data_IF_303951519654
#
_entry.id   IF_303951519654
#
_cell.length_a   1.000
_cell.length_b   1.000
_cell.length_c   1.000
_cell.angle_alpha   90.00
_cell.angle_beta   90.00
_cell.angle_gamma   90.00
#
_symmetry.space_group_name_H-M   'P 1'
#
loop_
_entity.id
_entity.type
_entity.pdbx_description
1 polymer ?
#
# COMPACT_ATOMS: atom_id res chain seq x y z
N UNK A 1 12.06 -21.61 2.65
CA UNK A 1 12.00 -20.62 1.92
C UNK A 1 10.56 -20.32 1.90
N UNK A 2 10.10 -19.50 0.81
CA UNK A 2 8.68 -19.00 0.52
C UNK A 2 8.82 -19.56 -0.84
N UNK A 3 7.91 -20.44 -1.23
CA UNK A 3 7.65 -20.68 -2.31
C UNK A 3 6.45 -19.76 -3.14
N UNK A 4 6.40 -19.52 -4.70
CA UNK A 4 5.21 -19.03 -5.65
C UNK A 4 5.14 -17.60 -4.53
N UNK A 5 6.15 -16.88 -4.70
CA UNK A 5 5.98 -15.56 -3.91
C UNK A 5 5.80 -14.35 -5.47
N UNK A 6 4.60 -13.50 -4.85
CA UNK A 6 3.88 -12.88 -5.63
C UNK A 6 4.01 -10.89 -5.05
N UNK A 7 4.45 -10.35 -5.46
CA UNK A 7 4.50 -8.43 -5.42
C UNK A 7 3.24 -8.12 -6.07
N UNK A 8 2.31 -8.11 -5.27
CA UNK A 8 0.93 -7.57 -5.89
C UNK A 8 0.85 -6.35 -5.88
N UNK A 9 1.42 -5.46 -5.17
CA UNK A 9 1.62 -3.99 -4.78
C UNK A 9 2.81 -3.74 -4.27
N UNK A 10 3.41 -2.28 -4.87
CA UNK A 10 4.20 -1.58 -3.89
C UNK A 10 3.43 0.08 -3.42
N UNK A 11 3.45 0.66 -2.60
CA UNK A 11 2.77 2.10 -2.57
C UNK A 11 4.10 2.78 -1.81
N UNK A 12 4.16 3.82 -2.05
CA UNK A 12 5.38 5.20 -1.84
C UNK A 12 4.59 6.17 -1.63
N UNK A 13 4.44 6.78 -0.23
CA UNK A 13 3.84 8.37 -0.40
C UNK A 13 5.09 9.40 -0.12
N UNK A 14 5.69 10.98 -0.74
CA UNK A 14 6.40 11.46 -0.19
C UNK A 14 5.43 12.47 0.47
N UNK A 15 5.71 12.87 1.77
CA UNK A 15 4.84 14.25 2.55
C UNK A 15 5.85 15.43 2.36
N UNK A 16 4.97 16.22 2.11
CA UNK A 16 5.69 17.79 2.43
C UNK A 16 5.08 18.57 3.48
N UNK A 17 6.17 19.54 3.89
CA UNK A 17 5.72 20.13 4.83
C UNK A 17 4.76 21.37 3.62
N UNK A 18 3.75 22.16 4.39
CA UNK A 18 2.51 23.20 3.77
C UNK A 18 2.97 23.75 2.50
N UNK A 19 4.04 24.16 2.78
CA UNK A 19 4.33 25.46 1.59
C UNK A 19 4.99 25.06 0.43
N UNK A 20 5.35 23.41 0.32
CA UNK A 20 6.49 23.10 -0.37
C UNK A 20 5.63 22.11 -1.64
N UNK A 21 4.59 21.89 -1.84
CA UNK A 21 3.57 21.16 -2.54
C UNK A 21 2.68 22.15 -2.78
N UNK A 22 2.23 22.72 -4.06
CA UNK A 22 1.53 24.09 -4.72
C UNK A 22 0.67 22.96 -5.92
N UNK A 23 -0.48 22.44 -5.15
CA UNK A 23 -1.43 21.82 -6.48
C UNK A 23 -1.68 22.67 -7.63
N UNK A 24 -1.96 24.22 -6.44
CA UNK A 24 -2.59 25.09 -8.45
C UNK A 24 -1.77 24.54 -9.04
N UNK A 25 -0.29 24.55 -9.59
CA UNK A 25 0.27 24.48 -10.43
C UNK A 25 0.01 23.57 -11.21
N UNK A 26 -0.58 22.47 -10.28
CA UNK A 26 -0.78 21.05 -11.03
C UNK A 26 -1.86 20.75 -11.70
N UNK A 27 -2.88 22.22 -11.33
CA UNK A 27 -4.19 22.25 -12.00
C UNK A 27 -4.22 22.91 -13.11
N UNK A 28 -3.57 23.32 -13.76
CA UNK A 28 -3.20 23.90 -15.01
C UNK A 28 -2.98 22.44 -16.25
N UNK A 29 -3.87 22.61 -16.86
CA UNK A 29 -4.22 21.71 -18.00
C UNK A 29 -3.22 20.82 -18.72
N UNK A 30 -2.20 21.61 -19.38
CA UNK A 30 -1.61 21.50 -19.88
C UNK A 30 0.19 21.07 -19.01
N UNK A 31 -0.16 20.95 -17.58
CA UNK A 31 0.68 20.56 -16.68
C UNK A 31 -0.11 18.92 -16.28
N UNK A 32 -1.21 18.61 -16.51
CA UNK A 32 -1.63 17.45 -16.70
C UNK A 32 -1.65 16.53 -17.74
N UNK A 33 -1.59 17.26 -18.53
CA UNK A 33 -1.35 16.41 -20.05
C UNK A 33 -0.16 16.00 -20.18
N UNK A 34 0.97 16.57 -19.60
CA UNK A 34 2.31 16.10 -19.23
C UNK A 34 1.93 15.12 -18.76
N UNK A 35 2.17 15.39 -17.03
CA UNK A 35 2.19 13.96 -16.74
C UNK A 35 1.32 12.87 -17.10
N UNK A 36 -0.06 12.76 -17.54
CA UNK A 36 -0.31 11.70 -18.56
C UNK A 36 0.74 11.40 -19.50
N UNK A 37 0.80 12.02 -20.05
CA UNK A 37 1.60 11.62 -21.43
C UNK A 37 3.34 11.11 -20.64
N UNK A 38 3.90 11.43 -19.61
CA UNK A 38 4.53 10.81 -19.14
C UNK A 38 4.78 9.74 -18.77
N UNK A 39 3.48 8.80 -18.15
CA UNK A 39 3.36 7.87 -17.79
C UNK A 39 2.28 6.95 -18.85
N UNK A 40 2.01 7.51 -19.73
CA UNK A 40 1.05 6.88 -20.95
C UNK A 40 -0.31 6.58 -19.89
N UNK A 41 -0.73 7.31 -18.47
CA UNK A 41 -1.88 7.36 -17.93
C UNK A 41 -3.24 7.55 -18.71
N UNK A 42 -4.06 6.79 -18.54
CA UNK A 42 -5.06 6.37 -19.27
C UNK A 42 -6.16 7.23 -18.74
N UNK A 43 -6.06 7.43 -17.82
CA UNK A 43 -7.19 8.74 -17.43
C UNK A 43 -6.86 9.49 -16.12
N UNK A 44 -7.41 11.09 -15.42
CA UNK A 44 -7.12 11.64 -14.24
C UNK A 44 -8.30 12.05 -13.61
N UNK A 45 -8.45 12.31 -12.37
CA UNK A 45 -9.75 12.83 -11.85
C UNK A 45 -9.29 13.46 -10.99
N UNK A 46 -9.81 15.05 -10.98
CA UNK A 46 -9.58 16.44 -9.89
C UNK A 46 -10.72 15.75 -8.92
N UNK A 47 -10.50 15.49 -7.45
CA UNK A 47 -11.06 15.32 -6.79
C UNK A 47 -11.61 16.68 -6.14
N UNK A 48 -12.75 16.99 -5.51
CA UNK A 48 -13.20 18.37 -5.31
C UNK A 48 -12.52 18.25 -3.41
N UNK A 49 -11.33 19.77 -3.12
CA UNK A 49 -11.16 19.78 -1.88
C UNK A 49 -12.29 20.18 -0.96
N UNK A 50 -13.05 20.35 -0.89
CA UNK A 50 -14.56 20.80 -0.07
C UNK A 50 -16.00 20.40 -0.51
N UNK A 51 -16.52 19.32 0.48
CA UNK A 51 -17.86 18.63 0.32
C UNK A 51 -18.73 19.63 0.38
N UNK A 52 -19.01 20.04 -0.91
CA UNK A 52 -20.63 21.18 -0.21
C UNK A 52 -21.67 20.83 0.45
N UNK A 53 -22.00 21.96 1.68
CA UNK A 53 -23.20 21.18 2.94
C UNK A 53 -24.08 20.96 2.16
N UNK A 54 -24.29 19.29 2.07
CA UNK A 54 -25.77 18.76 1.72
C UNK A 54 -25.33 17.76 0.56
N UNK A 55 -23.99 17.93 0.24
CA UNK A 55 -23.56 16.82 -0.56
C UNK A 55 -22.90 15.52 0.08
N UNK A 56 -23.20 14.34 -0.42
CA UNK A 56 -22.25 12.77 0.31
C UNK A 56 -20.70 13.26 -0.08
N UNK A 57 -19.70 13.18 1.28
CA UNK A 57 -18.45 13.24 0.94
C UNK A 57 -18.20 12.81 -0.94
N UNK A 58 -17.53 13.40 -1.46
CA UNK A 58 -16.49 13.17 -2.66
C UNK A 58 -15.86 11.59 -2.28
N UNK A 59 -16.05 10.54 -2.75
CA UNK A 59 -15.60 9.32 -2.36
C UNK A 59 -13.86 9.13 -2.72
N UNK A 60 -13.44 10.46 -3.31
CA UNK A 60 -12.04 10.89 -3.65
C UNK A 60 -11.59 11.59 -2.68
N UNK A 61 -9.87 11.35 -2.26
CA UNK A 61 -9.45 12.49 -1.84
C UNK A 61 -9.39 14.21 -2.35
N UNK A 62 -9.33 15.13 -1.62
CA UNK A 62 -8.99 15.88 -2.53
C UNK A 62 -7.01 15.77 -3.05
N UNK A 63 -7.38 16.58 -4.12
CA UNK A 63 -6.27 16.51 -5.22
C UNK A 63 -6.32 16.09 -6.71
N UNK A 64 -5.36 15.12 -7.24
CA UNK A 64 -5.41 15.14 -8.79
C UNK A 64 -4.85 13.35 -8.54
N UNK A 65 -5.97 13.00 -9.12
CA UNK A 65 -5.38 11.29 -9.75
C UNK A 65 -5.13 11.42 -11.03
N UNK A 66 -4.37 10.55 -11.58
CA UNK A 66 -3.71 9.70 -12.55
C UNK A 66 -3.73 8.34 -11.95
N UNK A 67 -4.56 7.80 -13.26
CA UNK A 67 -4.83 6.07 -13.50
C UNK A 67 -4.20 5.69 -14.40
N UNK A 68 -3.96 4.09 -14.34
CA UNK A 68 -3.42 2.75 -15.06
C UNK A 68 -2.87 3.31 -16.01
N UNK A 69 -1.76 4.32 -15.58
CA UNK A 69 -0.32 4.39 -16.27
C UNK A 69 1.42 3.14 -16.46
N UNK A 70 1.64 3.12 -17.22
CA UNK A 70 2.47 2.21 -17.43
C UNK A 70 4.26 2.54 -17.23
N UNK A 71 4.79 1.78 -16.64
CA UNK A 71 6.31 2.27 -16.41
C UNK A 71 7.60 1.08 -17.07
N UNK A 72 8.39 1.36 -17.66
CA UNK A 72 9.36 0.17 -18.31
C UNK A 72 10.23 -0.16 -17.16
N UNK A 73 10.49 -0.82 -16.45
CA UNK A 73 11.73 -1.21 -15.56
C UNK A 73 12.87 -2.19 -16.04
N UNK A 74 13.71 -2.08 -15.69
CA UNK A 74 14.82 -2.67 -16.14
C UNK A 74 14.71 -2.99 -17.57
N UNK A 75 14.88 -2.06 -18.84
CA UNK A 75 14.31 -2.17 -20.44
C UNK A 75 13.36 -2.89 -20.96
N UNK A 76 12.92 -3.91 -20.16
CA UNK A 76 12.20 -5.14 -20.69
C UNK A 76 11.05 -5.41 -19.94
N UNK A 77 10.78 -5.21 -18.43
CA UNK A 77 9.50 -5.55 -17.52
C UNK A 77 8.68 -4.26 -17.46
N UNK A 78 7.64 -4.30 -18.21
CA UNK A 78 5.72 -3.45 -18.07
C UNK A 78 5.51 -3.51 -16.38
N UNK A 79 5.71 -2.33 -15.68
CA UNK A 79 5.23 -2.51 -14.68
C UNK A 79 4.26 -1.42 -14.80
N UNK A 80 2.88 -2.36 -14.21
CA UNK A 80 1.63 -1.38 -14.25
C UNK A 80 1.66 -0.06 -13.19
N UNK A 81 1.40 1.24 -13.18
CA UNK A 81 1.48 2.13 -12.32
C UNK A 81 -0.29 2.24 -11.96
N UNK A 82 -0.75 2.18 -10.81
CA UNK A 82 -1.96 1.69 -10.39
C UNK A 82 -2.53 2.99 -10.50
N UNK A 83 -2.55 4.29 -10.10
CA UNK A 83 -2.25 5.58 -9.93
C UNK A 83 -0.90 6.33 -9.09
N UNK A 84 -1.38 7.43 -9.45
CA UNK A 84 -0.06 8.45 -8.99
C UNK A 84 -0.93 9.70 -8.78
N UNK A 85 -1.13 9.54 -7.34
CA UNK A 85 -2.18 10.76 -6.29
C UNK A 85 -1.71 11.91 -5.96
N UNK A 86 -1.94 12.98 -6.31
CA UNK A 86 -1.28 14.50 -5.91
C UNK A 86 -2.10 15.13 -4.56
N UNK A 87 -1.91 14.75 -3.60
CA UNK A 87 -2.74 15.16 -1.68
C UNK A 87 -2.09 16.89 -1.62
N UNK A 88 -2.94 17.18 -1.06
CA UNK A 88 -2.33 18.59 -0.64
C UNK A 88 -1.07 18.86 -0.14
N UNK A 89 -0.38 17.95 0.50
CA UNK A 89 0.34 17.64 1.29
C UNK A 89 0.91 16.30 1.02
N UNK A 90 1.08 15.66 0.12
CA UNK A 90 1.54 14.39 -0.26
C UNK A 90 1.71 14.16 -1.70
N UNK A 91 2.57 13.27 -2.15
CA UNK A 91 2.06 12.69 -3.75
C UNK A 91 2.27 11.24 -3.12
N UNK A 92 1.32 10.62 -3.75
CA UNK A 92 1.49 9.16 -3.43
C UNK A 92 1.88 8.24 -5.18
N UNK A 93 2.51 7.55 -5.12
CA UNK A 93 2.81 6.29 -6.32
C UNK A 93 2.39 4.97 -5.77
N UNK A 94 1.38 4.39 -6.46
CA UNK A 94 0.88 2.94 -6.57
C UNK A 94 1.17 2.28 -7.62
N UNK A 95 1.99 1.15 -7.45
CA UNK A 95 2.22 0.10 -8.86
C UNK A 95 2.17 -1.44 -8.42
N UNK A 96 1.49 -1.58 -10.05
CA UNK A 96 1.62 -3.53 -9.61
C UNK A 96 3.04 -4.10 -9.65
N UNK A 97 3.99 -4.04 -8.46
CA UNK A 97 5.37 -4.70 -9.18
C UNK A 97 6.18 -4.34 -7.73
N UNK A 98 7.73 -4.47 -7.65
CA UNK A 98 8.40 -4.31 -6.29
C UNK A 98 8.72 -2.61 -6.35
N UNK A 99 8.91 -2.51 -5.12
CA UNK A 99 9.07 -0.85 -4.61
C UNK A 99 10.19 0.06 -5.35
N UNK A 100 11.15 -0.99 -6.04
CA UNK A 100 12.26 -0.39 -6.61
C UNK A 100 11.92 -0.03 -7.95
N UNK A 101 10.85 -0.29 -8.55
CA UNK A 101 10.46 0.70 -9.41
C UNK A 101 9.85 1.69 -9.42
N UNK A 102 9.69 2.13 -8.57
CA UNK A 102 9.15 3.18 -8.06
C UNK A 102 10.04 4.48 -7.75
N UNK A 103 11.30 4.09 -7.31
CA UNK A 103 12.64 4.63 -7.33
C UNK A 103 13.03 5.59 -9.07
N UNK A 104 12.49 4.71 -9.94
CA UNK A 104 12.68 5.55 -11.61
C UNK A 104 11.84 6.23 -11.91
N UNK A 105 10.53 5.84 -10.93
CA UNK A 105 8.92 6.81 -11.79
C UNK A 105 9.26 7.78 -10.77
N UNK A 106 9.74 7.83 -9.18
CA UNK A 106 9.40 9.26 -8.72
C UNK A 106 10.83 10.00 -9.25
N UNK A 107 12.08 9.61 -9.70
CA UNK A 107 13.12 10.09 -10.47
C UNK A 107 12.55 11.06 -11.54
N UNK A 108 11.51 10.11 -12.40
CA UNK A 108 11.01 11.16 -13.88
C UNK A 108 10.01 12.05 -13.19
N UNK A 109 9.15 11.88 -12.18
CA UNK A 109 8.27 12.75 -12.21
C UNK A 109 8.69 13.94 -11.46
N UNK A 110 9.65 13.84 -9.98
CA UNK A 110 10.16 14.75 -9.71
C UNK A 110 10.91 16.07 -10.67
N UNK A 111 11.87 14.83 -11.44
CA UNK A 111 12.37 15.88 -12.73
C UNK A 111 11.50 16.85 -13.45
N UNK A 112 10.29 16.15 -13.75
CA UNK A 112 9.53 17.43 -14.78
C UNK A 112 8.90 17.92 -13.61
N UNK A 113 8.65 17.77 -12.32
CA UNK A 113 7.84 18.79 -11.22
C UNK A 113 8.93 19.79 -10.76
N UNK A 114 10.32 19.87 -10.41
CA UNK A 114 11.40 20.73 -10.46
C UNK A 114 11.56 21.89 -11.59
N UNK A 115 11.08 21.46 -12.81
CA UNK A 115 10.86 22.39 -13.84
C UNK A 115 9.81 23.09 -13.57
N UNK A 116 8.76 22.97 -12.75
CA UNK A 116 7.31 23.62 -12.89
C UNK A 116 7.76 25.03 -12.22
N UNK A 117 6.97 26.31 -12.45
CA UNK A 117 7.26 27.07 -11.05
C UNK A 117 6.06 27.63 -10.88
N UNK A 118 5.69 28.18 -9.41
CA UNK A 118 4.68 28.81 -9.18
C UNK A 118 4.78 30.36 -9.47
N UNK A 119 3.55 30.95 -9.51
CA UNK A 119 2.96 32.58 -10.11
C UNK A 119 4.16 33.40 -9.32
N UNK A 120 4.68 33.07 -8.15
CA UNK A 120 5.80 34.11 -7.40
C UNK A 120 7.07 33.42 -7.88
N UNK A 121 7.43 32.45 -9.11
CA UNK A 121 8.98 32.27 -9.40
C UNK A 121 9.48 31.11 -8.55
N UNK A 122 8.90 30.41 -7.48
CA UNK A 122 9.31 29.18 -6.52
C UNK A 122 8.71 28.10 -7.14
N UNK A 123 9.96 26.97 -6.80
CA UNK A 123 9.42 25.57 -7.46
C UNK A 123 8.04 25.39 -7.29
N UNK A 124 7.56 24.84 -8.27
CA UNK A 124 6.38 24.25 -7.71
C UNK A 124 6.18 22.79 -6.31
N UNK A 125 6.69 22.45 -6.54
CA UNK A 125 7.30 21.20 -5.61
C UNK A 125 8.80 20.97 -4.99
N UNK A 126 8.82 20.98 -3.66
CA UNK A 126 9.93 20.90 -2.85
C UNK A 126 10.31 19.81 -2.44
N UNK A 127 11.75 19.50 -1.11
CA UNK A 127 11.54 18.04 -1.14
C UNK A 127 11.18 17.71 -0.34
N UNK A 128 10.48 16.34 -0.01
CA UNK A 128 9.97 15.72 0.76
C UNK A 128 10.63 15.27 2.16
N UNK A 129 9.89 15.65 3.13
CA UNK A 129 10.17 15.86 4.51
C UNK A 129 10.17 14.21 5.15
N UNK A 130 8.98 13.67 4.42
CA UNK A 130 9.06 11.83 4.71
C UNK A 130 8.98 11.07 3.77
N UNK A 131 9.57 9.85 3.65
CA UNK A 131 9.07 9.03 2.46
C UNK A 131 8.33 7.85 3.79
N UNK A 132 7.41 6.84 3.05
CA UNK A 132 6.49 6.46 3.82
C UNK A 132 6.30 5.19 2.56
N UNK A 133 6.74 3.99 3.17
CA UNK A 133 6.51 2.74 1.56
C UNK A 133 5.15 1.98 2.70
N UNK A 134 4.82 0.99 1.68
CA UNK A 134 3.91 0.09 1.75
C UNK A 134 3.94 -0.70 0.92
N UNK A 135 4.11 -2.13 1.33
CA UNK A 135 3.99 -3.39 -0.10
C UNK A 135 3.08 -4.39 0.42
N UNK A 136 2.37 -4.71 -0.64
CA UNK A 136 1.70 -5.91 -0.55
C UNK A 136 2.32 -7.69 -1.57
N UNK A 137 2.41 -8.66 -0.30
CA UNK A 137 2.67 -9.56 -1.36
C UNK A 137 1.76 -11.07 -1.25
N UNK A 138 1.87 -12.11 -1.82
CA UNK A 138 1.03 -13.44 -1.93
C UNK A 138 2.14 -14.05 -1.87
N UNK A 139 1.96 -15.28 -0.83
CA UNK A 139 3.63 -16.19 -1.02
C UNK A 139 2.61 -17.59 -0.44
N UNK A 140 3.18 -18.17 -0.77
CA UNK A 140 2.51 -19.85 -0.15
C UNK A 140 4.00 -20.37 0.99
N UNK A 141 3.20 -20.76 2.02
CA UNK A 141 4.32 -21.27 3.53
C UNK A 141 4.18 -22.61 3.22
N UNK A 142 4.90 -23.46 4.27
CA UNK A 142 4.49 -24.36 4.58
C UNK A 142 3.56 -25.20 5.83
N UNK A 143 3.60 -24.18 6.29
CA UNK A 143 2.64 -24.38 7.36
C UNK A 143 1.73 -23.48 7.30
N UNK A 144 0.59 -23.79 8.76
CA UNK A 144 -0.98 -23.12 8.46
C UNK A 144 -0.27 -21.55 9.47
N UNK A 145 -0.86 -20.75 9.62
CA UNK A 145 -0.41 -19.26 10.52
C UNK A 145 -1.11 -19.69 11.59
N UNK A 146 -1.69 -20.63 11.83
CA UNK A 146 -2.20 -20.75 13.97
C UNK A 146 -0.52 -22.08 14.33
N UNK A 147 0.19 -22.34 13.82
CA UNK A 147 1.93 -22.54 13.88
C UNK A 147 2.55 -21.97 14.71
N UNK A 148 2.31 -20.71 14.70
CA UNK A 148 3.21 -19.57 15.07
C UNK A 148 2.67 -19.67 17.15
N UNK A 149 1.40 -19.93 17.03
CA UNK A 149 0.43 -19.90 18.46
C UNK A 149 1.07 -21.09 19.30
N UNK A 150 1.26 -21.07 20.60
CA UNK A 150 1.45 -22.41 21.28
C UNK A 150 0.35 -22.71 21.23
N UNK A 151 0.71 -24.19 21.17
CA UNK A 151 -0.62 -25.85 21.57
C UNK A 151 -1.13 -25.16 22.69
N UNK A 152 -1.53 -24.65 24.11
CA UNK A 152 -1.95 -24.03 24.69
C UNK A 152 -3.24 -23.26 24.31
N UNK A 153 -2.52 -22.06 23.31
CA UNK A 153 -3.18 -21.34 23.12
C UNK A 153 -3.93 -21.33 22.04
N UNK A 154 -3.85 -22.18 21.04
CA UNK A 154 -4.68 -23.03 19.84
C UNK A 154 -5.98 -23.75 20.29
N UNK A 155 -5.44 -24.48 21.75
CA UNK A 155 -6.49 -24.99 21.97
C UNK A 155 -7.71 -24.35 22.55
N UNK A 156 -7.15 -23.15 23.25
CA UNK A 156 -8.31 -22.74 24.13
C UNK A 156 -8.81 -21.35 23.04
N UNK A 157 -8.70 -21.42 21.58
CA UNK A 157 -9.32 -20.53 20.65
C UNK A 157 -10.17 -21.46 19.84
N UNK A 158 -9.97 -22.64 19.92
CA UNK A 158 -10.60 -23.79 19.52
C UNK A 158 -12.14 -24.25 20.56
N UNK A 159 -11.54 -24.10 21.59
CA UNK A 159 -12.65 -24.17 22.40
C UNK A 159 -13.48 -22.92 22.75
N UNK A 160 -13.59 -21.61 22.46
CA UNK A 160 -14.04 -20.39 22.42
C UNK A 160 -15.03 -20.51 21.18
N UNK A 161 -14.34 -20.99 20.37
CA UNK A 161 -15.05 -21.23 19.16
C UNK A 161 -16.41 -22.13 19.31
N UNK A 162 -17.41 -22.23 19.51
CA UNK A 162 -18.63 -23.11 19.35
C UNK A 162 -19.29 -23.10 18.39
N UNK A 163 -18.62 -23.58 17.57
CA UNK A 163 -19.10 -23.87 16.16
C UNK A 163 -19.81 -25.47 16.21
N UNK A 164 -20.96 -25.40 16.49
CA UNK A 164 -22.03 -26.22 16.61
C UNK A 164 -22.34 -26.84 15.21
N UNK A 165 -21.34 -27.36 14.51
CA UNK A 165 -21.03 -27.91 12.81
C UNK A 165 -20.51 -29.13 13.05
N UNK A 166 -21.08 -30.60 12.71
CA UNK A 166 -20.68 -31.75 12.24
C UNK A 166 -19.13 -31.71 12.53
N UNK A 167 -18.61 -32.78 13.22
CA UNK A 167 -17.13 -33.17 14.27
C UNK A 167 -16.27 -32.55 12.77
N UNK A 168 -16.54 -32.01 12.18
CA UNK A 168 -15.77 -31.93 10.48
C UNK A 168 -15.30 -30.69 10.14
N UNK A 169 -15.67 -29.77 11.12
CA UNK A 169 -14.80 -28.29 11.05
C UNK A 169 -13.55 -27.91 11.55
N UNK A 170 -13.19 -27.31 11.12
CA UNK A 170 -11.39 -27.04 11.81
C UNK A 170 -11.62 -25.66 11.72
N UNK A 171 -11.42 -25.11 13.40
CA UNK A 171 -11.05 -23.52 13.29
C UNK A 171 -9.95 -23.42 13.07
N UNK A 172 -9.43 -22.29 12.29
CA UNK A 172 -8.56 -21.23 11.56
C UNK A 172 -8.41 -19.98 12.00
N UNK A 173 -7.11 -19.43 11.96
CA UNK A 173 -6.99 -18.33 12.23
C UNK A 173 -7.05 -17.50 11.06
N UNK A 174 -8.02 -16.60 10.66
CA UNK A 174 -7.68 -15.99 8.92
C UNK A 174 -6.60 -14.71 8.48
N UNK A 175 -6.76 -14.25 9.83
CA UNK A 175 -5.80 -13.16 9.75
C UNK A 175 -5.37 -12.28 11.11
N UNK A 176 -4.11 -12.22 10.56
CA UNK A 176 -3.55 -11.09 11.94
C UNK A 176 -3.08 -9.77 11.76
N UNK A 177 -3.64 -8.85 12.86
CA UNK A 177 -3.00 -7.76 12.57
C UNK A 177 -2.48 -6.97 13.12
N UNK A 178 -1.11 -6.20 13.37
CA UNK A 178 -0.66 -5.64 14.03
C UNK A 178 -0.31 -4.18 13.21
N UNK A 179 -0.51 -2.95 14.44
CA UNK A 179 0.06 -1.99 14.31
C UNK A 179 1.02 -1.30 15.66
N UNK A 180 1.33 -0.72 15.21
CA UNK A 180 2.44 0.46 15.81
C UNK A 180 1.87 1.48 16.57
N UNK A 181 1.85 1.70 18.00
CA UNK A 181 0.98 3.20 18.44
C UNK A 181 2.14 3.19 18.97
N UNK A 182 2.24 5.02 18.91
CA UNK A 182 3.64 5.65 19.78
C UNK A 182 2.82 5.59 21.31
N UNK A 183 4.11 5.40 22.00
CA UNK A 183 3.62 5.10 23.46
C UNK A 183 2.56 5.94 24.58
N UNK A 184 2.56 7.26 24.21
CA UNK A 184 1.58 8.16 24.96
C UNK A 184 -0.31 8.43 23.81
N UNK A 185 0.15 7.42 22.59
CA UNK A 185 -1.13 7.20 21.92
C UNK A 185 -2.44 6.32 22.58
N UNK A 186 -3.30 6.63 23.29
CA UNK A 186 -4.51 5.88 23.05
C UNK A 186 -4.85 5.11 22.07
N UNK A 187 -4.94 3.88 22.10
CA UNK A 187 -5.69 2.94 21.10
C UNK A 187 -7.23 3.40 20.65
N UNK A 188 -7.48 4.11 20.01
CA UNK A 188 -8.98 4.21 19.52
C UNK A 188 -9.25 3.73 18.79
N UNK A 189 -8.76 2.89 17.76
CA UNK A 189 -9.24 2.30 16.65
C UNK A 189 -8.96 0.65 16.41
N UNK A 190 -9.46 -0.13 16.01
CA UNK A 190 -8.85 -1.77 15.68
C UNK A 190 -8.26 -1.26 14.47
N UNK A 191 -7.00 -1.94 14.37
CA UNK A 191 -6.77 -2.16 13.19
C UNK A 191 -7.12 -2.62 11.97
N UNK A 192 -7.17 -2.08 10.83
CA UNK A 192 -8.07 -2.76 9.47
C UNK A 192 -6.73 -3.03 8.34
N UNK A 193 -7.42 -4.33 7.91
CA UNK A 193 -7.15 -4.53 6.90
C UNK A 193 -6.26 -3.71 5.38
N UNK A 194 -6.59 -2.67 5.46
CA UNK A 194 -6.67 -1.17 4.59
C UNK A 194 -5.70 -0.20 5.43
N UNK A 195 -5.29 -0.17 6.71
CA UNK A 195 -4.87 0.49 7.15
C UNK A 195 -3.08 0.92 6.72
N UNK A 196 -2.61 1.96 6.09
CA UNK A 196 -1.41 1.46 6.16
C UNK A 196 0.04 1.83 6.96
N UNK A 197 -0.56 1.87 7.90
CA UNK A 197 0.32 1.74 9.21
C UNK A 197 0.40 0.42 9.52
N UNK A 198 -0.72 -0.63 9.23
CA UNK A 198 -0.38 -1.43 9.99
C UNK A 198 0.04 -2.98 9.26
N UNK A 199 1.00 -3.80 9.86
CA UNK A 199 1.22 -5.07 9.18
C UNK A 199 -0.16 -6.05 9.07
N UNK A 200 -0.47 -6.90 8.30
CA UNK A 200 -1.49 -7.41 8.37
C UNK A 200 -1.15 -8.96 7.48
N UNK A 201 -1.48 -9.90 7.91
CA UNK A 201 -0.91 -11.28 7.61
C UNK A 201 -2.07 -12.29 7.23
N UNK A 202 -2.74 -13.11 6.25
CA UNK A 202 -4.01 -13.33 6.61
C UNK A 202 -4.20 -14.71 5.34
N UNK A 203 -5.01 -15.74 5.10
CA UNK A 203 -5.19 -16.55 4.11
C UNK A 203 -5.68 -15.41 2.99
N UNK A 204 -5.42 -16.29 1.90
CA UNK A 204 -5.54 -15.12 0.77
C UNK A 204 -7.16 -15.52 0.20
N UNK A 205 -7.82 -14.87 0.10
CA UNK A 205 -9.08 -15.17 -0.40
C UNK A 205 -9.35 -15.48 -1.33
N UNK A 206 -10.35 -17.00 -1.53
CA UNK A 206 -10.55 -17.63 -2.90
C UNK A 206 -9.83 -18.77 -3.07
N UNK A 207 -8.15 -18.87 -2.17
CA UNK A 207 -7.67 -20.22 -1.93
C UNK A 207 -8.36 -21.13 -1.23
N UNK A 208 -8.26 -22.41 -1.18
CA UNK A 208 -8.47 -23.09 0.07
C UNK A 208 -7.48 -23.00 1.05
N UNK A 209 -8.10 -23.17 2.59
CA UNK A 209 -7.45 -22.88 3.60
C UNK A 209 -6.08 -24.05 3.88
N UNK A 210 -6.31 -25.01 3.66
CA UNK A 210 -5.30 -25.79 3.66
C UNK A 210 -4.09 -25.87 2.03
N UNK A 211 -3.90 -24.98 1.37
CA UNK A 211 -3.26 -24.20 0.74
C UNK A 211 -2.31 -23.68 0.95
N UNK A 212 -2.53 -22.91 2.44
CA UNK A 212 -1.47 -22.15 2.96
C UNK A 212 -0.79 -20.92 2.21
N UNK A 213 -1.30 -20.64 1.18
CA UNK A 213 -1.09 -19.52 0.69
C UNK A 213 -2.07 -18.05 1.49
N UNK A 214 -0.86 -17.23 1.55
CA UNK A 214 -1.39 -15.91 2.58
C UNK A 214 -0.99 -14.84 1.59
N UNK A 215 -1.87 -13.73 2.30
CA UNK A 215 -1.80 -12.58 1.67
C UNK A 215 -0.97 -11.76 2.74
N UNK A 216 0.10 -10.68 2.67
CA UNK A 216 0.53 -9.94 3.66
C UNK A 216 0.15 -8.16 2.93
N UNK A 217 0.06 -7.25 4.10
CA UNK A 217 0.17 -6.16 3.79
C UNK A 217 1.08 -5.56 4.74
N UNK A 218 2.09 -4.85 4.38
CA UNK A 218 3.20 -4.33 5.40
C UNK A 218 3.66 -2.72 5.15
N UNK A 219 3.88 -1.93 6.46
CA UNK A 219 4.25 -0.72 5.97
C UNK A 219 5.92 -0.89 5.76
N UNK A 220 6.54 -1.23 4.93
CA UNK A 220 7.46 -1.54 4.39
C UNK A 220 7.75 -1.83 2.48
N UNK A 221 8.51 -1.09 2.23
CA UNK A 221 8.90 -1.46 0.76
C UNK A 221 9.34 -2.82 0.65
N UNK A 222 9.29 -3.45 -0.76
CA UNK A 222 8.98 -4.64 -0.85
C UNK A 222 9.82 -5.78 -0.69
N UNK A 223 11.43 -5.43 -0.45
CA UNK A 223 12.87 -5.96 -0.24
C UNK A 223 12.34 -5.96 1.29
N UNK A 224 12.26 -5.24 1.97
CA UNK A 224 11.94 -5.63 3.84
C UNK A 224 10.94 -6.62 3.84
N UNK A 225 9.72 -6.18 3.33
CA UNK A 225 8.85 -6.99 3.51
C UNK A 225 8.58 -8.62 3.56
N UNK A 226 9.42 -8.74 2.00
CA UNK A 226 10.09 -10.70 1.62
C UNK A 226 10.64 -11.18 2.60
N UNK A 227 11.61 -9.75 3.26
CA UNK A 227 13.00 -10.28 3.85
C UNK A 227 12.30 -11.06 5.46
N UNK A 228 11.06 -9.98 6.04
CA UNK A 228 10.31 -10.63 7.21
C UNK A 228 9.44 -11.33 6.70
N UNK A 229 8.73 -11.88 5.82
CA UNK A 229 8.06 -13.10 5.67
C UNK A 229 8.75 -14.17 5.24
N UNK A 230 9.92 -14.67 5.03
CA UNK A 230 11.34 -15.27 5.07
C UNK A 230 11.16 -15.77 6.32
N UNK A 231 11.81 -15.25 7.22
CA UNK A 231 12.29 -14.84 8.62
C UNK A 231 10.73 -15.68 9.33
N UNK A 232 9.37 -15.28 9.45
CA UNK A 232 8.38 -15.88 9.64
C UNK A 232 7.87 -17.00 9.50
N UNK A 233 7.98 -17.50 7.87
CA UNK A 233 8.45 -19.15 7.27
C UNK A 233 9.43 -19.45 7.57
N UNK A 234 10.83 -19.06 8.56
CA UNK A 234 11.30 -20.24 9.05
C UNK A 234 11.17 -20.24 10.58
N UNK A 235 10.01 -19.32 11.38
CA UNK A 235 9.19 -19.18 12.70
C UNK A 235 8.33 -21.18 12.46
N UNK A 236 7.73 -20.73 11.32
CA UNK A 236 6.39 -21.60 11.18
C UNK A 236 7.25 -23.02 10.95
N UNK A 237 8.24 -23.39 10.31
CA UNK A 237 9.08 -24.60 9.85
C UNK A 237 9.69 -25.13 11.51
N UNK A 238 9.85 -24.41 12.66
CA UNK A 238 10.95 -24.65 13.59
C UNK A 238 9.53 -25.60 14.64
#
# INVERSE_FOLDING_TARGET
MLEQVKILASRRAYEFSPDTLRLTSLSIQGVQQQIQQLFNFQSFTIGSPIPTFGEVPATYPPGVVFNLGVWIYQEEHLVPIRFIHFEPKRIVIDIAGPSAAIDGIAERLFYFLSGLRAADGTTAVGEPERILDYSEISAHFSSPLDAIFPKSLRRLLSKTVNIDVDNKSKVIIPTIALQAFPKDEVVRAIPSANDAHAFTFGLRSGTRSDAYIYYSGAPLDSEAHLSYLNELEALLGS
#
